data_IF_727108786773
#
_entry.id   IF_727108786773
#
_cell.length_a   1.000
_cell.length_b   1.000
_cell.length_c   1.000
_cell.angle_alpha   90.00
_cell.angle_beta   90.00
_cell.angle_gamma   90.00
#
_symmetry.space_group_name_H-M   'P 1'
#
loop_
_entity.id
_entity.type
_entity.pdbx_description
1 polymer ?
#
# COMPACT_ATOMS: atom_id res chain seq x y z
N UNK A 1 27.79 3.74 2.14
CA UNK A 1 26.59 4.53 1.72
C UNK A 1 26.49 5.99 2.46
N UNK A 2 26.17 7.34 1.76
CA UNK A 2 25.77 8.52 2.67
C UNK A 2 24.48 8.29 3.14
N UNK A 3 23.53 7.51 1.70
CA UNK A 3 22.20 7.86 1.75
C UNK A 3 21.58 7.04 2.38
N UNK A 4 22.56 5.94 2.86
CA UNK A 4 21.84 4.51 4.01
C UNK A 4 21.84 5.26 5.29
N UNK A 5 23.00 5.98 5.39
CA UNK A 5 22.90 6.59 6.48
C UNK A 5 22.30 7.46 6.98
N UNK A 6 21.72 8.26 6.36
CA UNK A 6 20.25 9.44 6.09
C UNK A 6 18.93 8.84 6.93
N UNK A 7 18.74 7.70 5.99
CA UNK A 7 17.87 6.61 5.93
C UNK A 7 17.78 6.04 7.45
N UNK A 8 18.85 5.78 8.21
CA UNK A 8 18.74 4.83 9.16
C UNK A 8 18.55 5.68 10.32
N UNK A 9 19.13 7.48 10.35
CA UNK A 9 18.70 8.46 10.78
C UNK A 9 17.46 8.80 10.60
N UNK A 10 16.34 8.79 9.73
CA UNK A 10 15.13 8.92 9.98
C UNK A 10 14.24 8.06 10.04
N UNK A 11 14.74 6.61 10.14
CA UNK A 11 13.64 5.77 10.65
C UNK A 11 14.44 5.34 11.70
N UNK A 12 15.55 6.14 12.60
CA UNK A 12 15.70 5.43 13.99
C UNK A 12 16.06 4.27 13.98
N UNK A 13 16.72 3.55 13.08
CA UNK A 13 17.73 2.38 12.73
C UNK A 13 19.02 2.41 12.82
N UNK A 14 19.67 1.65 13.65
CA UNK A 14 21.36 1.49 13.23
C UNK A 14 21.75 0.03 12.20
N UNK A 15 20.60 -0.38 11.91
CA UNK A 15 21.29 -1.81 10.76
C UNK A 15 20.64 -1.13 9.68
N UNK A 16 21.15 -1.47 8.22
CA UNK A 16 20.15 -1.51 6.69
C UNK A 16 19.45 -2.52 6.86
N UNK A 17 19.95 -3.61 7.27
CA UNK A 17 19.36 -5.17 7.06
C UNK A 17 17.58 -4.69 7.97
N UNK A 18 17.84 -4.33 8.56
CA UNK A 18 16.58 -4.67 9.80
C UNK A 18 15.54 -2.81 9.15
N UNK A 19 16.47 -2.16 8.55
CA UNK A 19 15.95 -1.24 7.55
C UNK A 19 14.82 -1.65 6.97
N UNK A 20 15.59 -2.14 5.90
CA UNK A 20 14.65 -2.62 4.60
C UNK A 20 13.75 -3.83 4.96
N UNK A 21 13.94 -4.32 5.89
CA UNK A 21 12.84 -5.56 6.39
C UNK A 21 12.10 -5.05 6.98
N UNK A 22 12.14 -4.56 7.84
CA UNK A 22 10.82 -3.66 9.23
C UNK A 22 10.43 -2.07 8.77
N UNK A 23 11.14 -1.31 7.97
CA UNK A 23 10.94 0.15 7.97
C UNK A 23 10.36 0.74 6.52
N UNK A 24 11.12 0.05 5.29
CA UNK A 24 10.57 0.71 4.57
C UNK A 24 9.54 0.20 3.64
N UNK A 25 8.96 -1.03 3.63
CA UNK A 25 7.78 -1.98 3.03
C UNK A 25 6.92 -1.44 3.82
N UNK A 26 5.66 -0.64 3.16
CA UNK A 26 4.67 -0.19 3.58
C UNK A 26 3.23 -1.42 3.88
N UNK A 27 3.32 -2.28 3.20
CA UNK A 27 3.02 -3.73 3.95
C UNK A 27 2.77 -4.23 5.06
N UNK A 28 4.44 -3.56 5.62
CA UNK A 28 4.70 -3.82 7.30
C UNK A 28 3.96 -2.70 8.11
N UNK A 29 3.79 -1.69 7.48
CA UNK A 29 2.92 -0.19 8.28
C UNK A 29 1.67 -0.11 8.58
N UNK A 30 1.48 -1.33 8.40
CA UNK A 30 -0.34 -0.96 8.60
C UNK A 30 -1.22 -1.22 9.24
N UNK A 31 -0.76 -1.66 10.93
CA UNK A 31 -1.36 -1.71 12.10
C UNK A 31 -1.83 -0.24 12.31
N UNK A 32 -1.08 1.04 12.29
CA UNK A 32 -1.30 2.04 12.71
C UNK A 32 -2.69 2.86 12.22
N UNK A 33 -2.80 2.12 10.44
CA UNK A 33 -3.69 2.45 9.70
C UNK A 33 -5.20 2.03 10.11
N UNK A 34 -4.72 0.61 10.70
CA UNK A 34 -5.89 -0.28 10.97
C UNK A 34 -6.61 -0.13 12.03
N UNK A 35 -6.07 0.88 13.16
CA UNK A 35 -5.79 1.51 15.00
C UNK A 35 -6.86 2.78 14.18
N UNK A 36 -6.24 3.26 13.67
CA UNK A 36 -7.17 4.83 13.10
C UNK A 36 -8.70 4.61 12.46
N UNK A 37 -9.12 3.31 12.03
CA UNK A 37 -9.98 2.97 11.38
C UNK A 37 -10.06 3.41 10.42
N UNK A 38 -8.77 3.82 9.23
CA UNK A 38 -8.89 4.18 8.14
C UNK A 38 -9.15 3.54 6.68
N UNK A 39 -10.19 4.31 6.07
CA UNK A 39 -10.50 3.05 4.66
C UNK A 39 -10.03 3.08 3.49
N UNK A 40 -9.10 1.80 3.00
CA UNK A 40 -8.26 2.31 1.94
C UNK A 40 -8.65 1.68 0.76
N UNK A 41 -8.73 2.59 -0.35
CA UNK A 41 -8.77 2.20 -1.87
C UNK A 41 -7.32 1.44 -2.66
N UNK A 42 -7.15 0.65 -3.10
CA UNK A 42 -5.97 0.52 -4.53
C UNK A 42 -6.78 -0.22 -5.50
N UNK A 43 -5.93 0.87 -6.53
CA UNK A 43 -6.15 0.46 -8.06
C UNK A 43 -4.84 -0.09 -8.64
N UNK A 44 -5.13 -1.53 -9.12
CA UNK A 44 -3.85 -1.96 -9.88
C UNK A 44 -4.14 -2.61 -10.65
N UNK A 45 -3.20 -2.70 -11.81
CA UNK A 45 -3.01 -4.00 -12.63
C UNK A 45 -2.55 -5.41 -12.44
N UNK A 46 -3.00 -6.51 -12.48
CA UNK A 46 -2.47 -7.16 -12.36
C UNK A 46 -1.49 -7.85 -13.35
N UNK A 47 -1.48 -7.15 -14.58
CA UNK A 47 -0.10 -8.02 -15.36
C UNK A 47 1.24 -6.63 -14.90
N UNK A 48 1.36 -6.06 -13.68
CA UNK A 48 2.38 -4.80 -13.40
C UNK A 48 3.34 -6.27 -12.87
N UNK A 49 4.21 -6.14 -13.52
CA UNK A 49 5.92 -6.80 -13.34
C UNK A 49 6.93 -5.59 -12.51
N UNK A 50 6.78 -4.79 -12.43
CA UNK A 50 7.80 -3.71 -11.39
C UNK A 50 6.82 -4.11 -10.03
N UNK A 51 5.96 -3.61 -9.51
CA UNK A 51 5.14 -4.03 -8.88
C UNK A 51 3.76 -5.21 -8.59
N UNK A 52 3.98 -6.18 -8.68
CA UNK A 52 3.76 -7.50 -8.86
C UNK A 52 2.37 -7.45 -7.54
N UNK A 53 1.33 -7.55 -8.28
CA UNK A 53 0.09 -7.74 -6.93
C UNK A 53 0.00 -8.60 -5.95
N UNK A 54 0.61 -9.67 -6.37
CA UNK A 54 0.78 -10.79 -5.02
C UNK A 54 1.62 -10.77 -4.08
N UNK A 55 2.41 -9.67 -3.93
CA UNK A 55 3.61 -9.68 -3.36
C UNK A 55 2.95 -8.35 -2.37
N UNK A 56 1.97 -7.31 -2.94
CA UNK A 56 2.16 -5.86 -3.11
C UNK A 56 0.63 -5.70 -2.48
N UNK A 57 -0.33 -5.33 -3.48
CA UNK A 57 -2.64 -5.14 -3.23
C UNK A 57 -2.80 -6.26 -2.30
N UNK A 58 -2.42 -7.71 -2.79
CA UNK A 58 -3.41 -8.40 -2.10
C UNK A 58 -2.63 -9.14 -1.19
N UNK A 59 -1.58 -9.34 -0.92
CA UNK A 59 -0.45 -9.24 0.31
C UNK A 59 -1.49 -7.87 1.70
N UNK A 60 -0.98 -6.93 0.97
CA UNK A 60 -1.91 -5.84 1.79
C UNK A 60 -3.21 -5.72 2.32
N UNK A 61 -4.04 -6.03 1.20
CA UNK A 61 -5.56 -6.22 1.45
C UNK A 61 -5.74 -7.35 2.78
N UNK A 62 -5.23 -8.59 1.91
CA UNK A 62 -4.90 -9.38 3.04
C UNK A 62 -4.57 -9.43 4.64
N UNK A 63 -3.61 -8.34 4.90
CA UNK A 63 -3.06 -8.45 6.17
C UNK A 63 -4.01 -7.35 6.71
N UNK A 64 -4.02 -6.13 5.73
CA UNK A 64 -5.05 -4.80 6.65
C UNK A 64 -6.16 -5.59 6.86
N UNK A 65 -7.24 -6.58 6.28
CA UNK A 65 -7.97 -7.39 6.56
C UNK A 65 -7.94 -8.04 7.89
N UNK A 66 -6.91 -8.72 8.12
CA UNK A 66 -6.36 -9.25 9.11
C UNK A 66 -6.81 -8.67 10.72
N UNK A 67 -5.76 -7.37 10.49
CA UNK A 67 -5.93 -6.28 11.60
C UNK A 67 -7.33 -5.54 11.46
N UNK A 68 -8.82 -6.08 11.13
CA UNK A 68 -9.52 -5.03 10.79
C UNK A 68 -9.80 -4.12 10.25
N UNK A 69 -9.21 -3.62 9.67
CA UNK A 69 -8.84 -2.46 8.69
C UNK A 69 -9.91 -3.07 7.44
N UNK A 70 -10.66 -1.73 6.65
CA UNK A 70 -11.07 -1.99 5.46
C UNK A 70 -10.30 -0.95 4.31
N UNK A 71 -11.00 -2.40 3.25
CA UNK A 71 -10.03 -2.09 2.10
C UNK A 71 -10.84 -2.63 0.76
N UNK A 72 -11.19 -1.81 -0.14
CA UNK A 72 -11.98 -2.41 -1.64
C UNK A 72 -10.06 -2.20 -2.34
N UNK A 73 -10.68 -2.99 -3.72
CA UNK A 73 -9.25 -3.30 -4.30
C UNK A 73 -10.13 -2.95 -6.25
N UNK A 74 -9.62 -2.17 -6.79
CA UNK A 74 -9.76 -2.19 -8.11
C UNK A 74 -8.97 -3.12 -8.87
N UNK A 75 -8.95 -4.25 -9.96
CA UNK A 75 -8.16 -4.94 -10.63
C UNK A 75 -8.32 -4.81 -12.05
N UNK A 76 -7.22 -4.01 -12.64
CA UNK A 76 -7.22 -3.83 -14.27
C UNK A 76 -7.10 -5.34 -14.67
N UNK A 77 -8.25 -5.72 -14.96
CA UNK A 77 -7.36 -7.39 -16.00
C UNK A 77 -6.39 -7.22 -17.52
N UNK A 78 -5.17 -7.65 -17.16
CA UNK A 78 -4.29 -7.56 -18.24
C UNK A 78 -3.12 -6.61 -18.46
N UNK A 79 -3.49 -5.40 -18.02
CA UNK A 79 -2.78 -4.37 -17.58
C UNK A 79 -1.31 -4.64 -16.91
N UNK A 80 -0.45 -3.43 -17.08
CA UNK A 80 0.73 -3.01 -16.22
C UNK A 80 0.22 -1.72 -15.51
N UNK A 81 1.70 -1.16 -15.36
CA UNK A 81 1.10 -0.06 -14.23
C UNK A 81 0.61 1.07 -15.53
N UNK A 82 -0.21 1.67 -15.53
CA UNK A 82 -1.43 2.58 -16.29
C UNK A 82 -1.72 3.29 -15.21
N UNK A 83 -1.87 4.43 -15.99
CA UNK A 83 -2.54 6.03 -14.56
C UNK A 83 -3.73 5.95 -14.51
N UNK A 84 -4.02 5.66 -13.48
CA UNK A 84 -5.82 5.49 -12.94
C UNK A 84 -6.85 5.09 -13.46
N UNK A 85 -8.15 5.22 -13.85
CA UNK A 85 -8.97 4.65 -13.98
C UNK A 85 -9.91 5.32 -15.45
N UNK A 86 -10.21 4.89 -16.28
CA UNK A 86 -10.83 5.73 -17.59
C UNK A 86 -12.46 6.46 -17.03
N UNK A 87 -13.05 5.77 -16.12
CA UNK A 87 -14.11 6.39 -15.04
C UNK A 87 -13.20 6.28 -13.66
N UNK A 88 -13.37 7.26 -13.22
CA UNK A 88 -12.98 7.79 -11.26
C UNK A 88 -13.99 7.90 -10.79
N UNK A 89 -15.49 7.70 -11.11
CA UNK A 89 -16.38 7.28 -10.40
C UNK A 89 -15.99 6.76 -8.84
N UNK A 90 -15.88 5.46 -9.16
CA UNK A 90 -15.64 4.50 -8.04
C UNK A 90 -14.92 4.74 -6.99
N UNK A 91 -13.61 6.01 -7.35
CA UNK A 91 -12.63 6.62 -6.40
C UNK A 91 -13.08 7.85 -6.01
N UNK A 92 -14.18 8.97 -6.85
CA UNK A 92 -14.81 9.41 -6.15
C UNK A 92 -16.34 9.32 -5.28
N UNK A 93 -16.75 8.10 -5.31
CA UNK A 93 -17.83 7.63 -4.43
C UNK A 93 -17.13 7.04 -2.94
N UNK A 94 -15.58 6.49 -3.32
CA UNK A 94 -15.27 6.28 -1.86
C UNK A 94 -14.49 6.96 -0.97
N UNK A 95 -14.71 8.19 -1.63
CA UNK A 95 -14.27 9.07 -1.16
C UNK A 95 -15.25 10.03 -0.07
N UNK A 96 -16.56 9.91 -1.09
CA UNK A 96 -17.65 10.69 -0.30
C UNK A 96 -17.96 9.52 0.25
N UNK A 97 -18.24 8.63 0.39
CA UNK A 97 -18.30 7.26 1.55
C UNK A 97 -17.65 7.33 3.13
N UNK A 98 -16.21 8.11 3.00
CA UNK A 98 -15.10 7.72 3.58
C UNK A 98 -14.97 8.92 4.26
N UNK A 99 -14.78 10.07 3.21
CA UNK A 99 -14.03 11.63 3.79
C UNK A 99 -14.55 12.59 4.73
N UNK A 100 -15.82 12.16 5.50
CA UNK A 100 -16.33 12.80 6.49
C UNK A 100 -15.71 12.71 8.17
#
# INVERSE_FOLDING_TARGET
DAEVQKLLAVYRMTDEQTLVQQALSPVDQLQPLAAAGIPLLHVSGDADDIVPIQENTLLLQQRYRALGGKMEVIIKPGVAHTHGLEDSTPIVEFIDRHGH
#
